data_IF_558797515917
#
_entry.id   IF_558797515917
#
_cell.length_a   1.000
_cell.length_b   1.000
_cell.length_c   1.000
_cell.angle_alpha   90.00
_cell.angle_beta   90.00
_cell.angle_gamma   90.00
#
_symmetry.space_group_name_H-M   'P 1'
#
loop_
_entity.id
_entity.type
_entity.pdbx_description
1 polymer ?
#
# COMPACT_ATOMS: atom_id res chain seq x y z
N UNK A 1 -55.55 5.18 22.05
CA UNK A 1 -54.95 6.21 21.20
C UNK A 1 -53.86 5.92 20.44
N UNK A 2 -53.57 5.74 19.50
CA UNK A 2 -52.59 4.66 18.58
C UNK A 2 -51.79 6.18 18.52
N UNK A 3 -50.58 5.92 18.51
CA UNK A 3 -48.86 7.02 18.17
C UNK A 3 -47.96 6.03 18.02
N UNK A 4 -47.84 5.54 16.81
CA UNK A 4 -47.37 6.37 15.87
C UNK A 4 -45.69 6.31 15.64
N UNK A 5 -45.29 5.10 15.72
CA UNK A 5 -43.90 4.71 15.26
C UNK A 5 -43.54 6.14 13.96
N UNK A 6 -42.78 7.16 14.45
CA UNK A 6 -42.26 7.85 13.31
C UNK A 6 -41.26 7.28 12.84
N UNK A 7 -40.97 6.56 11.85
CA UNK A 7 -40.16 5.92 11.54
C UNK A 7 -39.65 7.18 10.54
N UNK A 8 -38.64 7.94 10.62
CA UNK A 8 -37.75 9.01 10.59
C UNK A 8 -36.51 7.79 9.50
N UNK A 9 -37.49 7.16 8.60
CA UNK A 9 -36.80 6.88 6.92
C UNK A 9 -36.11 8.15 6.38
N UNK A 10 -35.44 8.91 6.78
CA UNK A 10 -34.65 9.63 5.86
C UNK A 10 -34.00 9.31 4.69
N UNK A 11 -35.04 9.04 3.41
CA UNK A 11 -34.46 8.71 2.48
C UNK A 11 -32.99 9.21 2.06
N UNK A 12 -31.48 8.72 2.78
CA UNK A 12 -30.62 9.49 2.39
C UNK A 12 -30.45 9.06 0.92
N UNK A 13 -30.38 10.01 -0.24
CA UNK A 13 -30.01 9.83 -1.82
C UNK A 13 -28.74 9.65 -1.08
N UNK A 14 -28.61 8.19 -0.67
CA UNK A 14 -27.02 7.75 -0.68
C UNK A 14 -26.14 8.23 -1.72
N UNK A 15 -25.19 9.53 -1.97
CA UNK A 15 -24.13 9.18 -2.42
C UNK A 15 -23.51 8.02 -2.05
N UNK A 16 -22.42 7.38 -2.66
CA UNK A 16 -22.14 6.07 -2.71
C UNK A 16 -20.37 7.35 -1.92
N UNK A 17 -20.27 6.89 -0.49
CA UNK A 17 -19.06 7.21 0.17
C UNK A 17 -17.78 7.78 -0.66
N UNK A 18 -17.31 9.45 -0.48
CA UNK A 18 -16.44 9.87 -0.86
C UNK A 18 -14.91 9.02 -0.46
N UNK A 19 -14.07 9.72 -1.32
CA UNK A 19 -12.55 8.99 -1.12
C UNK A 19 -12.49 9.19 0.56
N UNK A 20 -11.82 8.34 1.43
CA UNK A 20 -11.46 8.62 3.04
C UNK A 20 -13.12 8.30 3.64
N UNK A 21 -13.84 7.96 2.94
CA UNK A 21 -15.32 8.22 3.84
C UNK A 21 -15.54 6.96 4.04
N UNK A 22 -16.34 6.11 4.91
CA UNK A 22 -16.77 4.69 5.62
C UNK A 22 -17.38 4.12 4.88
N UNK A 23 -16.79 2.78 4.13
CA UNK A 23 -17.82 1.98 3.52
C UNK A 23 -17.78 0.73 3.98
N UNK A 24 -16.85 0.45 5.15
CA UNK A 24 -17.58 -0.84 5.67
C UNK A 24 -17.56 -0.12 7.11
N UNK A 25 -18.84 -0.82 7.94
CA UNK A 25 -19.48 -0.62 9.62
C UNK A 25 -18.43 -1.73 10.28
N UNK A 26 -18.68 -1.59 11.32
CA UNK A 26 -18.37 -2.59 12.50
C UNK A 26 -18.77 -4.29 12.69
N UNK A 27 -20.25 -4.20 11.89
CA UNK A 27 -20.96 -5.63 11.69
C UNK A 27 -20.76 -5.86 10.52
N UNK A 28 -19.70 -5.26 9.88
CA UNK A 28 -19.43 -6.29 8.40
C UNK A 28 -20.08 -6.06 7.60
N UNK A 29 -21.30 -5.09 7.28
CA UNK A 29 -21.57 -4.11 6.33
C UNK A 29 -20.97 -3.49 5.71
N UNK A 30 -20.60 -3.94 4.54
CA UNK A 30 -20.49 -2.89 3.13
C UNK A 30 -20.88 -2.45 1.85
N UNK A 31 -20.88 -1.26 2.13
CA UNK A 31 -21.55 0.08 0.67
C UNK A 31 -20.30 0.43 -0.39
N UNK A 32 -20.65 0.22 -1.59
CA UNK A 32 -20.16 0.57 -2.79
C UNK A 32 -19.43 1.98 -2.77
N UNK A 33 -18.70 2.20 -2.64
CA UNK A 33 -17.97 3.58 -3.07
C UNK A 33 -17.82 4.47 -4.25
N UNK A 34 -17.95 5.78 -4.25
CA UNK A 34 -17.90 6.70 -5.42
C UNK A 34 -17.05 6.02 -6.51
N UNK A 35 -17.10 6.44 -7.92
CA UNK A 35 -16.55 5.55 -9.18
C UNK A 35 -15.18 6.07 -8.98
N UNK A 36 -14.44 4.94 -9.33
CA UNK A 36 -13.23 4.99 -9.29
C UNK A 36 -12.56 4.81 -7.88
N UNK A 37 -13.32 4.34 -6.73
CA UNK A 37 -12.87 4.11 -5.41
C UNK A 37 -13.17 3.13 -5.06
N UNK A 38 -12.34 2.30 -4.13
CA UNK A 38 -12.65 0.96 -3.78
C UNK A 38 -12.59 0.85 -2.14
N UNK A 39 -13.51 -0.20 -1.48
CA UNK A 39 -13.38 -0.14 -0.03
C UNK A 39 -12.44 -1.00 0.36
N UNK A 40 -11.75 -0.34 1.15
CA UNK A 40 -10.25 -0.81 1.90
C UNK A 40 -10.12 -1.11 2.93
N UNK A 41 -10.22 -2.56 4.17
CA UNK A 41 -10.22 -2.42 5.42
C UNK A 41 -8.75 -1.48 5.78
N UNK A 42 -9.40 -0.67 6.46
CA UNK A 42 -8.05 0.06 7.35
C UNK A 42 -7.87 -0.13 8.28
N UNK A 43 -8.66 -1.05 9.24
CA UNK A 43 -8.56 -1.39 10.54
C UNK A 43 -9.45 -2.67 10.77
N UNK A 44 -9.37 -3.58 11.59
CA UNK A 44 -10.19 -4.62 11.81
C UNK A 44 -11.37 -4.89 11.59
N UNK A 45 -12.25 -4.21 11.99
CA UNK A 45 -13.52 -3.73 11.89
C UNK A 45 -14.46 -2.61 10.92
N UNK A 46 -13.27 -1.88 10.49
CA UNK A 46 -13.72 -1.02 9.23
C UNK A 46 -13.08 -0.46 7.99
N UNK A 47 -13.87 -0.32 7.38
CA UNK A 47 -12.79 0.10 5.89
C UNK A 47 -13.56 1.38 5.10
N UNK A 48 -12.37 2.30 4.95
CA UNK A 48 -12.54 3.25 3.93
C UNK A 48 -12.71 3.36 2.36
N UNK A 49 -12.68 4.40 2.02
CA UNK A 49 -13.17 4.33 0.42
C UNK A 49 -11.48 4.86 -0.51
N UNK A 50 -10.49 3.86 -0.81
CA UNK A 50 -9.79 4.89 -1.38
C UNK A 50 -9.53 4.65 -3.00
N UNK A 51 -8.96 5.84 -3.38
CA UNK A 51 -8.39 5.56 -4.84
C UNK A 51 -8.10 3.93 -5.47
N UNK A 52 -9.03 3.63 -6.75
CA UNK A 52 -8.76 2.47 -7.26
C UNK A 52 -7.16 1.94 -7.84
N UNK A 53 -6.52 3.46 -8.46
CA UNK A 53 -5.34 3.60 -8.86
C UNK A 53 -4.21 4.23 -8.13
N UNK A 54 -3.76 4.62 -7.71
CA UNK A 54 -2.83 5.54 -6.97
C UNK A 54 -1.75 6.23 -8.00
N UNK A 55 -1.49 7.54 -7.77
CA UNK A 55 0.33 7.54 -8.28
C UNK A 55 1.56 7.50 -7.45
N UNK A 56 2.37 7.38 -8.51
CA UNK A 56 3.78 7.57 -8.07
C UNK A 56 4.03 8.24 -6.15
N UNK A 57 4.66 7.42 -5.75
CA UNK A 57 4.99 7.67 -4.25
C UNK A 57 3.84 7.31 -3.37
N UNK A 58 2.09 7.58 -3.98
CA UNK A 58 1.28 7.73 -2.84
C UNK A 58 1.33 5.91 -1.94
N UNK A 59 0.37 5.90 -1.41
CA UNK A 59 0.05 4.46 -0.76
C UNK A 59 -1.11 4.17 -1.32
N UNK A 60 -0.28 2.62 -1.73
CA UNK A 60 -0.64 1.71 -2.73
C UNK A 60 -1.49 0.35 -1.57
N UNK A 61 -0.96 0.42 -0.20
CA UNK A 61 -1.39 -1.12 0.62
C UNK A 61 -0.78 -0.82 2.06
N UNK A 62 -0.55 -1.41 2.79
CA UNK A 62 -0.49 -2.23 4.26
C UNK A 62 -1.28 -2.74 5.05
N UNK A 63 -1.03 -3.72 6.12
CA UNK A 63 -1.98 -4.72 6.97
C UNK A 63 -3.12 -5.21 6.25
N UNK A 64 -1.82 -5.92 5.38
CA UNK A 64 -2.62 -6.96 4.37
C UNK A 64 -4.08 -6.43 3.12
N UNK A 65 -3.84 -5.52 2.75
CA UNK A 65 -4.58 -4.55 1.63
C UNK A 65 -3.74 -3.98 0.98
N UNK A 66 -3.85 -3.81 -0.73
CA UNK A 66 -3.53 -3.28 -1.29
C UNK A 66 -4.54 -2.50 -2.76
N UNK A 67 -4.08 -1.64 -3.45
CA UNK A 67 -4.95 -1.03 -4.85
C UNK A 67 -3.61 -0.74 -5.81
N UNK A 68 -4.41 -0.27 -6.81
CA UNK A 68 -3.06 -0.48 -8.19
C UNK A 68 -2.89 0.65 -7.94
N UNK A 69 -1.52 0.67 -8.67
CA UNK A 69 -0.13 1.85 -8.93
C UNK A 69 -0.73 2.63 -10.26
N UNK A 70 -0.09 3.40 -10.35
CA UNK A 70 -0.41 4.35 -12.26
C UNK A 70 0.59 3.15 -13.50
N UNK A 71 0.32 3.52 -14.08
CA UNK A 71 1.20 2.80 -15.07
C UNK A 71 2.65 2.99 -15.17
N UNK A 72 3.51 1.57 -15.09
CA UNK A 72 5.26 1.86 -15.06
C UNK A 72 5.72 2.13 -13.31
N UNK A 73 4.52 1.50 -12.60
CA UNK A 73 4.72 2.01 -11.25
C UNK A 73 4.22 0.65 -10.57
N UNK A 74 4.99 0.20 -9.27
CA UNK A 74 4.52 -1.11 -8.83
C UNK A 74 4.05 -0.99 -7.06
N UNK A 75 3.47 -1.19 -6.43
CA UNK A 75 2.95 -1.44 -5.64
C UNK A 75 3.85 -2.08 -4.07
N UNK A 76 5.01 -1.65 -3.97
CA UNK A 76 5.83 -2.21 -3.20
C UNK A 76 6.01 -2.03 -1.50
N UNK A 77 6.13 -2.75 -0.89
CA UNK A 77 5.85 -2.84 0.65
C UNK A 77 7.34 -2.18 1.47
N UNK A 78 6.67 -1.25 1.98
CA UNK A 78 7.88 -0.84 2.71
C UNK A 78 7.89 -0.95 4.41
N UNK A 79 6.87 -1.42 5.08
CA UNK A 79 6.73 -1.92 6.15
C UNK A 79 5.46 -2.93 6.04
N UNK A 80 4.94 -3.68 7.45
CA UNK A 80 3.79 -3.63 7.42
C UNK A 80 2.41 -3.19 7.54
N UNK A 81 2.60 -1.78 7.56
CA UNK A 81 1.73 -0.46 7.62
C UNK A 81 1.54 0.26 6.26
N UNK A 82 2.55 -0.38 5.62
CA UNK A 82 2.57 0.66 4.20
C UNK A 82 3.39 0.12 3.01
N UNK A 83 2.85 0.68 2.19
CA UNK A 83 3.43 0.27 0.71
C UNK A 83 2.61 1.28 -0.07
N UNK A 84 4.09 1.85 -0.80
CA UNK A 84 3.75 2.84 -2.05
C UNK A 84 3.87 2.22 -3.33
N UNK A 85 3.35 3.43 -4.40
CA UNK A 85 3.87 2.55 -5.82
C UNK A 85 5.17 3.44 -5.86
N UNK A 86 6.19 2.54 -6.47
CA UNK A 86 7.65 3.17 -6.69
C UNK A 86 7.25 2.96 -8.12
N UNK A 87 8.27 3.57 -9.05
CA UNK A 87 8.58 3.11 -10.49
C UNK A 87 8.95 2.02 -10.63
N UNK A 88 8.87 1.83 -11.34
CA UNK A 88 9.29 -0.13 -12.05
C UNK A 88 10.78 0.23 -12.66
N UNK A 89 11.18 1.52 -12.93
CA UNK A 89 12.85 1.84 -13.29
C UNK A 89 13.49 2.07 -11.78
N UNK A 90 12.47 2.57 -10.84
CA UNK A 90 13.21 2.45 -9.62
C UNK A 90 13.00 1.11 -8.53
N UNK A 91 12.10 0.33 -9.37
CA UNK A 91 12.34 -0.76 -8.80
C UNK A 91 13.67 -1.74 -8.52
N UNK A 92 14.79 -1.40 -7.51
CA UNK A 92 15.89 -1.23 -7.29
C UNK A 92 16.46 -2.09 -8.23
N UNK A 93 17.29 -2.09 -9.56
CA UNK A 93 17.93 -2.94 -10.19
C UNK A 93 19.06 -3.35 -9.54
N UNK A 94 19.24 -4.56 -9.44
CA UNK A 94 19.82 -5.33 -8.55
C UNK A 94 21.35 -3.95 -8.38
N UNK A 95 21.80 -3.83 -7.02
CA UNK A 95 22.39 -2.79 -6.74
C UNK A 95 24.13 -3.29 -7.39
N UNK A 96 24.19 -1.84 -8.24
CA UNK A 96 25.74 -1.56 -8.78
C UNK A 96 26.87 -1.44 -8.04
N UNK A 97 27.49 -1.57 -8.30
CA UNK A 97 28.78 -1.45 -8.00
C UNK A 97 29.23 0.02 -6.69
N UNK A 98 29.16 -0.21 -5.02
CA UNK A 98 29.05 0.95 -4.44
C UNK A 98 27.77 1.31 -4.14
N UNK A 99 26.88 0.47 -4.64
CA UNK A 99 25.22 1.33 -4.25
C UNK A 99 24.76 0.27 -2.91
N UNK A 100 23.91 0.86 -2.16
CA UNK A 100 23.70 0.45 -1.19
C UNK A 100 22.63 -0.90 -1.36
N UNK A 101 22.55 -1.74 -0.85
CA UNK A 101 22.03 -3.02 -0.06
C UNK A 101 21.35 -3.17 1.16
N UNK A 102 20.73 -4.18 1.60
CA UNK A 102 19.83 -4.33 2.56
C UNK A 102 20.17 -5.74 2.48
N UNK A 103 20.69 -6.30 3.76
CA UNK A 103 21.57 -7.45 4.19
C UNK A 103 19.95 -8.37 4.68
N UNK A 104 19.19 -7.72 5.04
CA UNK A 104 18.43 -8.23 6.22
C UNK A 104 16.79 -8.40 5.03
N UNK A 105 16.82 -7.31 4.27
CA UNK A 105 15.59 -7.37 3.51
C UNK A 105 15.90 -7.85 2.04
N UNK A 106 15.73 -8.68 1.23
CA UNK A 106 15.46 -9.45 0.09
C UNK A 106 15.18 -8.68 -1.08
N UNK A 107 14.53 -7.66 -0.77
CA UNK A 107 14.31 -6.62 -1.70
C UNK A 107 15.48 -5.90 -2.98
N UNK A 108 16.53 -5.76 -1.92
CA UNK A 108 17.79 -4.73 -2.31
C UNK A 108 19.07 -5.66 -3.13
N UNK A 109 18.83 -6.85 -3.73
CA UNK A 109 19.91 -7.64 -4.17
C UNK A 109 20.83 -6.95 -4.94
N UNK A 110 22.15 -6.77 -4.47
CA UNK A 110 23.48 -6.87 -5.18
C UNK A 110 23.26 -7.42 -7.20
N UNK A 111 23.73 -6.12 -7.91
CA UNK A 111 23.83 -6.76 -9.30
C UNK A 111 24.60 -8.63 -9.48
N UNK A 112 24.00 -9.52 -10.51
CA UNK A 112 25.29 -10.59 -10.59
C UNK A 112 26.45 -10.05 -10.34
N UNK A 113 27.66 -11.37 -9.59
CA UNK A 113 29.10 -10.78 -9.03
C UNK A 113 29.26 -9.80 -8.20
N UNK A 114 28.10 -9.66 -7.86
CA UNK A 114 28.32 -8.65 -6.25
C UNK A 114 27.94 -8.82 -4.86
N UNK A 115 28.77 -9.07 -4.02
CA UNK A 115 28.08 -9.09 -2.73
C UNK A 115 27.76 -7.68 -1.82
N UNK A 116 26.72 -8.26 -0.82
CA UNK A 116 26.31 -7.02 0.03
C UNK A 116 27.20 -7.28 1.20
N UNK A 117 27.70 -6.18 1.53
CA UNK A 117 28.80 -6.22 2.47
C UNK A 117 28.12 -5.35 3.70
N UNK A 118 27.91 -5.46 5.06
CA UNK A 118 27.39 -5.11 6.03
C UNK A 118 28.33 -3.70 6.71
N UNK A 119 27.85 -2.83 6.34
CA UNK A 119 28.64 -1.06 6.89
C UNK A 119 28.32 -0.50 8.31
N UNK A 120 27.88 -1.44 8.75
CA UNK A 120 27.82 -1.26 10.16
C UNK A 120 26.18 -0.76 10.64
N UNK A 121 25.79 0.21 9.37
CA UNK A 121 24.58 1.18 9.40
C UNK A 121 23.12 0.58 9.03
N UNK A 122 22.72 -0.34 9.84
CA UNK A 122 21.83 -1.39 8.73
C UNK A 122 21.42 -1.20 7.76
N UNK A 123 22.61 -1.19 6.75
CA UNK A 123 22.36 -1.01 5.60
C UNK A 123 24.20 -1.58 4.95
N UNK A 124 24.05 -2.62 3.88
CA UNK A 124 25.30 -2.80 3.56
C UNK A 124 25.52 -1.94 2.02
N UNK A 125 26.92 -2.47 1.32
CA UNK A 125 26.93 -1.81 0.35
C UNK A 125 27.42 -3.07 -0.62
N UNK A 126 27.11 -3.18 -2.22
CA UNK A 126 27.27 -3.82 -2.94
C UNK A 126 28.89 -3.19 -3.35
N UNK A 127 29.72 -5.11 -3.40
CA UNK A 127 31.26 -4.80 -3.52
C UNK A 127 31.71 -5.93 -4.39
N UNK A 128 32.31 -6.08 -5.13
CA UNK A 128 32.97 -7.16 -6.12
C UNK A 128 33.56 -8.30 -4.90
N UNK A 129 33.11 -9.77 -4.83
CA UNK A 129 33.94 -10.76 -4.32
C UNK A 129 35.02 -10.57 -4.73
N UNK A 130 36.57 -10.35 -3.77
CA UNK A 130 37.93 -10.54 -3.64
C UNK A 130 37.99 -11.88 -3.61
N UNK A 131 38.46 -12.76 -4.43
CA UNK A 131 38.62 -14.50 -4.06
C UNK A 131 40.41 -13.73 -3.22
N UNK A 132 40.63 -14.20 -2.45
CA UNK A 132 41.73 -14.35 -1.84
C UNK A 132 42.61 -15.36 -2.00
#
# INVERSE_FOLDING_TARGET
VLFGAVGLGMGVSSANPGPWEQCRSENGTEIACDKGLVCVPDVEYYGLCYTEVVGESEQCGGLGWNVSCVNGTTCERQNEGWASCQSTADARGPGAEWQQCDPEDSGNLCADSLICVDDDDYHGICVRQVAE
#
